data_IF_486516271996
#
_entry.id   IF_486516271996
#
_cell.length_a   1.000
_cell.length_b   1.000
_cell.length_c   1.000
_cell.angle_alpha   90.00
_cell.angle_beta   90.00
_cell.angle_gamma   90.00
#
_symmetry.space_group_name_H-M   'P 1'
#
loop_
_entity.id
_entity.type
_entity.pdbx_description
1 polymer ?
#
# COMPACT_ATOMS: atom_id res chain seq x y z
N UNK A 1 -7.73 25.14 -46.73
CA UNK A 1 -8.56 25.12 -45.33
C UNK A 1 -7.26 24.42 -44.76
N UNK A 2 -7.09 25.87 -43.75
CA UNK A 2 -5.53 25.68 -42.57
C UNK A 2 -6.00 24.55 -41.82
N UNK A 3 -5.60 23.47 -41.78
CA UNK A 3 -5.92 22.77 -40.51
C UNK A 3 -4.97 23.31 -39.40
N UNK A 4 -5.64 23.57 -38.42
CA UNK A 4 -5.51 24.12 -36.94
C UNK A 4 -4.85 23.10 -36.17
N UNK A 5 -3.59 22.56 -36.35
CA UNK A 5 -3.10 21.47 -35.67
C UNK A 5 -2.93 22.51 -33.93
N UNK A 6 -3.66 22.44 -33.43
CA UNK A 6 -3.48 22.76 -31.92
C UNK A 6 -2.15 22.35 -31.59
N UNK A 7 -1.14 22.84 -31.45
CA UNK A 7 0.34 22.66 -31.16
C UNK A 7 0.13 21.96 -29.09
N UNK A 8 -0.07 20.15 -28.84
CA UNK A 8 -0.01 19.90 -28.19
C UNK A 8 1.30 20.77 -27.41
N UNK A 9 0.86 21.61 -26.35
CA UNK A 9 1.91 22.68 -25.48
C UNK A 9 3.03 21.63 -25.09
N UNK A 10 4.18 20.88 -25.86
CA UNK A 10 5.05 20.04 -25.34
C UNK A 10 6.25 20.27 -23.86
N UNK A 11 5.70 20.49 -22.69
CA UNK A 11 5.85 21.35 -21.37
C UNK A 11 7.20 20.74 -20.60
N UNK A 12 7.36 19.37 -21.60
CA UNK A 12 9.17 19.43 -21.34
C UNK A 12 9.54 18.60 -22.48
N UNK A 13 10.99 18.66 -23.20
CA UNK A 13 11.68 18.35 -24.17
C UNK A 13 11.64 16.75 -24.13
N UNK A 14 10.99 16.22 -25.00
CA UNK A 14 10.76 14.49 -25.05
C UNK A 14 12.45 14.07 -25.81
N UNK A 15 12.42 12.77 -25.67
CA UNK A 15 13.96 12.26 -26.20
C UNK A 15 13.15 12.38 -27.68
N UNK A 16 13.74 12.31 -28.67
CA UNK A 16 14.07 11.96 -30.19
C UNK A 16 13.07 10.71 -30.66
N UNK A 17 11.82 10.76 -31.25
CA UNK A 17 10.96 9.80 -31.47
C UNK A 17 11.33 8.84 -32.26
N UNK A 18 12.80 8.89 -33.11
CA UNK A 18 13.51 8.04 -33.95
C UNK A 18 14.37 7.44 -33.06
N UNK A 19 14.43 7.74 -32.13
CA UNK A 19 15.59 6.84 -31.13
C UNK A 19 14.71 5.86 -30.08
N UNK A 20 13.82 6.59 -29.53
CA UNK A 20 13.10 5.85 -28.09
C UNK A 20 11.33 6.58 -28.61
N UNK A 21 10.48 5.74 -28.80
CA UNK A 21 9.09 6.35 -29.28
C UNK A 21 8.48 5.98 -28.07
N UNK A 22 8.28 5.35 -27.09
CA UNK A 22 7.98 4.64 -25.46
C UNK A 22 8.72 5.95 -24.65
N UNK A 23 8.10 6.85 -23.75
CA UNK A 23 8.84 7.29 -22.80
C UNK A 23 7.54 6.95 -21.50
N UNK A 24 8.73 6.94 -20.40
CA UNK A 24 8.29 6.64 -19.25
C UNK A 24 8.48 8.31 -18.57
N UNK A 25 7.53 8.36 -17.04
CA UNK A 25 7.76 9.92 -16.55
C UNK A 25 8.99 9.67 -16.09
N UNK A 26 9.45 8.17 -15.59
CA UNK A 26 10.83 8.44 -14.72
C UNK A 26 12.14 9.03 -15.66
N UNK A 27 11.92 8.34 -17.10
CA UNK A 27 12.96 9.33 -18.23
C UNK A 27 13.32 10.47 -18.29
N UNK A 28 12.10 11.51 -17.98
CA UNK A 28 11.98 12.95 -18.04
C UNK A 28 12.32 13.60 -16.60
N UNK A 29 13.05 14.33 -16.72
CA UNK A 29 13.70 15.48 -15.32
C UNK A 29 12.21 16.16 -15.01
N UNK A 30 11.58 16.79 -15.85
CA UNK A 30 10.21 17.71 -15.03
C UNK A 30 9.52 16.40 -14.60
N UNK A 31 8.87 15.06 -15.21
CA UNK A 31 7.73 14.15 -14.42
C UNK A 31 8.33 13.35 -13.71
N UNK A 32 9.47 12.68 -13.43
CA UNK A 32 10.46 12.09 -12.62
C UNK A 32 9.93 12.34 -11.03
N UNK A 33 9.98 13.74 -10.48
CA UNK A 33 9.87 14.30 -9.48
C UNK A 33 8.86 13.78 -8.73
N UNK A 34 7.81 14.04 -9.21
CA UNK A 34 6.62 14.00 -9.15
C UNK A 34 5.96 12.91 -8.94
N UNK A 35 6.34 11.94 -10.31
CA UNK A 35 6.32 10.32 -10.63
C UNK A 35 6.63 9.86 -9.02
N UNK A 36 8.05 10.00 -8.68
CA UNK A 36 8.33 9.53 -7.46
C UNK A 36 7.84 9.55 -6.33
N UNK A 37 7.35 11.18 -5.74
CA UNK A 37 6.57 11.17 -4.92
C UNK A 37 5.62 11.15 -4.64
N UNK A 38 4.93 10.73 -6.01
CA UNK A 38 3.22 9.92 -6.28
C UNK A 38 3.80 8.42 -5.72
N UNK A 39 4.59 8.04 -6.05
CA UNK A 39 4.87 6.29 -6.16
C UNK A 39 5.38 6.04 -4.58
N UNK A 40 5.79 6.97 -4.01
CA UNK A 40 6.09 7.16 -2.65
C UNK A 40 5.28 6.89 -1.80
N UNK A 41 3.97 8.24 -2.05
CA UNK A 41 3.04 8.15 -1.06
C UNK A 41 2.01 7.00 -1.78
N UNK A 42 2.37 6.61 -2.70
CA UNK A 42 1.53 5.47 -2.57
C UNK A 42 1.86 4.04 -1.91
N UNK A 43 3.41 3.87 -1.82
CA UNK A 43 3.82 3.24 -0.81
C UNK A 43 3.30 2.87 1.02
N UNK A 44 3.34 4.44 0.92
CA UNK A 44 2.54 4.87 2.13
C UNK A 44 1.57 4.32 2.49
N UNK A 45 0.99 4.75 1.02
CA UNK A 45 -0.85 4.47 1.17
C UNK A 45 -1.25 2.71 1.83
N UNK A 46 -0.15 1.95 1.41
CA UNK A 46 -0.25 0.07 1.39
C UNK A 46 -1.03 -0.05 2.91
N UNK A 47 -1.59 -1.16 2.90
CA UNK A 47 -2.07 -1.93 4.15
C UNK A 47 -1.05 -1.76 5.38
N UNK A 48 0.49 -2.39 4.41
CA UNK A 48 1.82 -2.52 5.39
C UNK A 48 2.04 -1.33 6.14
N UNK A 49 2.27 -0.58 5.04
CA UNK A 49 3.45 0.74 5.41
C UNK A 49 2.19 1.20 6.46
N UNK A 50 1.25 2.08 6.34
CA UNK A 50 0.26 2.49 7.31
C UNK A 50 0.16 1.74 8.81
N UNK A 51 -0.12 0.56 8.43
CA UNK A 51 -0.10 0.05 9.91
C UNK A 51 0.64 0.03 11.06
N UNK A 52 2.16 -0.19 9.97
CA UNK A 52 3.25 -0.22 10.79
C UNK A 52 3.53 1.27 11.64
N UNK A 53 3.00 2.50 10.57
CA UNK A 53 2.38 3.99 11.13
C UNK A 53 2.10 4.03 12.49
N UNK A 54 0.97 3.50 11.89
CA UNK A 54 -0.31 3.00 12.91
C UNK A 54 0.25 2.56 14.70
N UNK A 55 1.09 1.54 14.52
CA UNK A 55 1.53 0.90 15.55
C UNK A 55 2.53 1.85 16.15
N UNK A 56 3.12 2.90 15.83
CA UNK A 56 4.52 3.81 15.96
C UNK A 56 3.75 4.56 17.12
N UNK A 57 2.79 5.50 16.07
CA UNK A 57 2.26 6.45 16.71
C UNK A 57 0.84 6.30 17.81
N UNK A 58 0.39 5.12 17.80
CA UNK A 58 -0.42 4.68 18.54
C UNK A 58 0.28 4.56 20.29
N UNK A 59 1.83 3.50 19.91
CA UNK A 59 2.54 3.31 21.00
C UNK A 59 3.42 4.65 21.74
N UNK A 60 3.18 5.74 20.89
CA UNK A 60 3.96 7.02 21.22
C UNK A 60 2.68 7.85 22.14
N UNK A 61 1.30 7.98 21.45
CA UNK A 61 0.34 8.73 21.31
C UNK A 61 -0.33 8.06 23.15
N UNK A 62 -0.81 7.00 22.93
CA UNK A 62 -1.32 5.95 24.30
C UNK A 62 -2.87 6.49 23.71
N UNK A 63 -3.36 6.87 22.84
CA UNK A 63 -4.77 7.65 22.70
C UNK A 63 -5.38 6.27 21.54
N UNK A 64 -6.77 6.36 22.24
CA UNK A 64 -7.49 5.43 21.28
C UNK A 64 -8.18 6.23 20.25
N UNK A 65 -8.03 7.46 19.75
CA UNK A 65 -8.64 8.01 18.67
C UNK A 65 -6.98 7.64 17.45
N UNK A 66 -6.05 7.64 17.68
CA UNK A 66 -5.08 6.95 16.81
C UNK A 66 -5.19 6.20 15.77
N UNK A 67 -5.90 4.87 16.26
CA UNK A 67 -6.03 3.62 15.37
C UNK A 67 -7.23 3.83 14.65
N UNK A 68 -7.93 4.90 14.46
CA UNK A 68 -9.01 5.58 13.77
C UNK A 68 -8.45 6.61 12.53
N UNK A 69 -8.27 7.88 13.26
CA UNK A 69 -7.30 8.56 12.53
C UNK A 69 -6.05 8.49 11.26
N UNK A 70 -5.62 7.53 12.03
CA UNK A 70 -3.65 7.31 11.13
C UNK A 70 -4.61 7.21 9.89
N UNK A 71 -4.99 5.30 10.21
CA UNK A 71 -5.46 4.65 8.68
C UNK A 71 -6.43 5.73 8.00
N UNK A 72 -6.80 6.79 8.36
CA UNK A 72 -8.21 7.61 7.55
C UNK A 72 -7.46 8.26 7.17
N UNK A 73 -6.39 9.25 7.56
CA UNK A 73 -5.95 10.01 7.17
C UNK A 73 -4.86 9.56 5.85
N UNK A 74 -3.66 8.74 6.32
CA UNK A 74 -3.01 7.77 5.08
C UNK A 74 -3.89 7.29 3.94
N UNK A 75 -4.51 6.86 4.48
CA UNK A 75 -5.24 6.17 3.17
C UNK A 75 -6.30 7.10 2.12
N UNK A 76 -7.03 7.96 2.14
CA UNK A 76 -7.41 9.15 1.97
C UNK A 76 -6.20 9.98 1.20
N UNK A 77 -5.28 10.71 2.31
CA UNK A 77 -4.88 11.89 1.54
C UNK A 77 -3.78 11.28 1.04
N UNK A 78 -2.87 10.29 1.43
CA UNK A 78 -1.31 9.71 0.71
C UNK A 78 -2.20 8.95 -0.88
N UNK A 79 -3.11 8.09 -0.65
CA UNK A 79 -3.63 7.86 -1.49
C UNK A 79 -3.83 8.73 -2.58
N UNK A 80 -4.69 9.61 -2.20
CA UNK A 80 -5.12 10.46 -3.93
C UNK A 80 -4.30 11.39 -3.79
N UNK A 81 -3.42 12.45 -2.87
CA UNK A 81 -2.05 12.64 -3.76
C UNK A 81 -1.12 11.92 -4.85
N UNK A 82 -1.28 10.59 -4.08
CA UNK A 82 -0.50 9.70 -5.34
C UNK A 82 -1.02 9.50 -6.43
N UNK A 83 -1.91 9.47 -6.38
CA UNK A 83 -3.19 9.33 -7.74
C UNK A 83 -2.86 10.36 -8.54
N UNK A 84 -2.93 11.64 -7.53
CA UNK A 84 -3.09 12.97 -8.55
C UNK A 84 -1.52 13.20 -9.01
N UNK A 85 -0.54 12.98 -8.20
CA UNK A 85 0.80 13.32 -8.85
C UNK A 85 1.63 11.92 -9.72
N UNK A 86 1.11 11.05 -9.85
CA UNK A 86 1.46 9.83 -10.48
C UNK A 86 0.53 10.04 -11.66
N UNK A 87 -0.70 10.30 -12.20
CA UNK A 87 -1.32 10.81 -13.25
C UNK A 87 -0.92 12.33 -13.55
N UNK A 88 -0.46 13.38 -12.93
CA UNK A 88 -0.10 14.40 -13.42
C UNK A 88 1.79 14.61 -14.20
N UNK A 89 1.81 13.19 -13.46
CA UNK A 89 3.39 12.70 -14.14
C UNK A 89 3.02 12.69 -15.47
N UNK A 90 2.25 11.82 -15.63
CA UNK A 90 1.54 11.31 -17.23
C UNK A 90 1.61 12.18 -18.55
N UNK A 91 0.68 13.33 -17.64
CA UNK A 91 0.75 14.44 -19.09
C UNK A 91 1.72 15.50 -19.41
N UNK A 92 2.58 15.22 -18.89
CA UNK A 92 3.95 15.55 -19.35
C UNK A 92 4.45 14.62 -20.82
N UNK A 93 3.73 13.35 -21.26
CA UNK A 93 4.67 12.94 -22.23
C UNK A 93 2.74 12.38 -23.48
N UNK A 94 2.78 13.20 -24.31
CA UNK A 94 1.67 12.57 -24.85
C UNK A 94 1.02 11.20 -25.07
N UNK A 95 0.10 11.00 -25.35
CA UNK A 95 -0.73 9.30 -24.78
C UNK A 95 -0.36 8.63 -25.84
N UNK A 96 0.09 8.91 -27.05
CA UNK A 96 0.24 8.18 -28.06
C UNK A 96 1.80 7.30 -27.54
N UNK A 97 2.57 8.01 -27.26
CA UNK A 97 4.04 7.87 -26.47
C UNK A 97 4.11 7.08 -25.35
N UNK A 98 2.92 6.82 -24.78
CA UNK A 98 3.37 6.22 -22.89
C UNK A 98 3.70 4.67 -22.70
N UNK A 99 4.56 4.38 -22.14
CA UNK A 99 5.72 2.95 -22.01
C UNK A 99 4.75 2.83 -20.78
N UNK A 100 3.10 2.12 -20.69
CA UNK A 100 2.63 2.24 -19.13
C UNK A 100 2.99 0.43 -19.19
N UNK A 101 3.33 -0.04 -19.86
CA UNK A 101 4.00 -1.32 -19.73
C UNK A 101 5.18 -1.65 -19.47
N UNK A 102 5.98 -1.00 -19.23
CA UNK A 102 7.23 -0.78 -19.17
C UNK A 102 7.46 -1.40 -17.33
N UNK A 103 8.25 -2.72 -17.43
CA UNK A 103 8.61 -2.69 -15.59
C UNK A 103 9.39 -2.53 -15.08
N UNK A 104 8.80 -1.98 -13.65
CA UNK A 104 9.42 -1.49 -13.09
C UNK A 104 9.99 -2.41 -11.93
N UNK A 105 11.10 -3.65 -12.16
CA UNK A 105 11.27 -4.48 -11.30
C UNK A 105 11.99 -4.16 -9.78
N UNK A 106 12.99 -3.08 -10.26
CA UNK A 106 13.65 -2.29 -8.98
C UNK A 106 12.69 -1.99 -8.18
N UNK A 107 11.56 -1.08 -8.84
CA UNK A 107 10.94 -0.29 -7.73
C UNK A 107 10.05 -0.90 -6.89
N UNK A 108 9.29 -2.41 -7.93
CA UNK A 108 8.28 -3.37 -7.30
C UNK A 108 8.86 -4.05 -6.05
N UNK A 109 10.37 -4.34 -6.31
CA UNK A 109 11.02 -5.19 -5.47
C UNK A 109 11.22 -4.05 -4.06
N UNK A 110 11.46 -2.72 -4.42
CA UNK A 110 12.07 -2.16 -3.46
C UNK A 110 10.54 -2.19 -2.15
N UNK A 111 9.32 -1.86 -3.41
CA UNK A 111 8.26 -1.30 -2.41
C UNK A 111 7.91 -2.58 -2.04
N UNK A 112 8.14 -3.97 -2.49
CA UNK A 112 7.89 -5.42 -1.33
C UNK A 112 8.59 -5.10 -0.20
N UNK A 113 10.21 -4.91 -0.37
CA UNK A 113 11.09 -4.82 0.84
C UNK A 113 10.27 -4.04 1.80
N UNK A 114 10.08 -2.75 1.61
CA UNK A 114 9.65 -1.77 2.68
C UNK A 114 8.37 -2.06 3.12
N UNK A 115 7.61 -2.07 2.40
CA UNK A 115 6.00 -2.87 2.98
C UNK A 115 6.66 -4.06 3.98
N UNK A 116 7.07 -4.87 3.39
CA UNK A 116 7.37 -5.97 4.53
C UNK A 116 7.76 -6.06 5.83
N UNK A 117 8.88 -4.81 5.75
CA UNK A 117 9.84 -4.88 6.48
C UNK A 117 9.26 -3.88 7.53
N UNK A 118 8.30 -2.88 7.03
CA UNK A 118 7.43 -1.55 7.82
C UNK A 118 6.63 -2.54 8.42
N UNK A 119 5.58 -3.52 7.71
CA UNK A 119 4.58 -4.39 8.41
C UNK A 119 5.41 -5.12 9.90
N UNK A 120 6.70 -5.75 9.58
CA UNK A 120 7.08 -6.60 10.33
C UNK A 120 7.97 -5.64 11.64
N UNK A 121 8.52 -4.29 11.27
CA UNK A 121 8.70 -3.37 12.07
C UNK A 121 7.84 -3.04 13.41
N UNK A 122 6.47 -3.19 12.84
CA UNK A 122 5.24 -2.37 12.88
C UNK A 122 4.76 -3.29 13.93
N UNK A 123 4.48 -4.72 13.55
CA UNK A 123 4.07 -5.85 14.44
C UNK A 123 5.07 -6.16 15.93
N UNK A 124 6.69 -5.62 15.32
CA UNK A 124 7.45 -5.97 16.81
C UNK A 124 7.56 -5.16 17.95
N UNK A 125 7.04 -3.65 16.98
CA UNK A 125 7.11 -1.75 18.05
C UNK A 125 5.42 -2.31 18.85
N UNK A 126 4.81 -3.04 18.06
CA UNK A 126 3.13 -3.05 18.66
C UNK A 126 3.38 -4.23 19.94
N UNK A 127 3.83 -5.00 19.63
CA UNK A 127 4.28 -6.69 20.63
C UNK A 127 5.18 -6.17 22.03
N UNK A 128 6.35 -5.13 21.57
CA UNK A 128 6.59 -4.90 22.67
C UNK A 128 5.80 -3.94 23.50
N UNK A 129 5.25 -3.36 22.50
CA UNK A 129 4.58 -1.89 23.95
C UNK A 129 2.93 -3.02 24.17
N UNK A 130 2.30 -3.62 23.96
CA UNK A 130 1.11 -3.87 24.30
C UNK A 130 2.24 -5.28 25.82
N UNK A 131 3.17 -5.69 25.24
CA UNK A 131 3.53 -6.57 26.79
C UNK A 131 3.99 -5.57 27.60
N UNK A 132 4.19 -4.15 27.75
CA UNK A 132 4.48 -3.43 28.72
C UNK A 132 3.45 -2.40 29.50
N UNK A 133 2.28 -3.15 28.78
CA UNK A 133 0.74 -2.28 29.16
C UNK A 133 -0.43 -3.09 29.70
N UNK A 134 -0.41 -2.88 31.35
CA UNK A 134 -1.76 -3.53 31.75
C UNK A 134 -3.31 -3.13 30.93
N UNK A 135 -3.26 -3.66 29.67
CA UNK A 135 -4.84 -3.88 29.19
C UNK A 135 -5.55 -4.30 29.25
N UNK A 136 -6.61 -3.77 29.37
CA UNK A 136 -8.05 -4.18 29.60
C UNK A 136 -8.45 -5.37 28.48
N UNK A 137 -8.34 -6.82 29.27
CA UNK A 137 -8.73 -7.93 28.79
C UNK A 137 -10.30 -7.49 27.35
N UNK A 138 -9.53 -7.99 26.10
CA UNK A 138 -9.91 -7.64 24.83
C UNK A 138 -9.13 -6.92 23.69
N UNK A 139 -8.74 -5.55 24.20
CA UNK A 139 -7.44 -4.81 23.55
C UNK A 139 -6.33 -5.63 23.00
N UNK A 140 -5.86 -6.44 24.05
CA UNK A 140 -4.49 -7.29 23.34
C UNK A 140 -5.02 -8.35 22.19
N UNK A 141 -6.07 -8.32 21.89
CA UNK A 141 -6.73 -9.14 20.52
C UNK A 141 -6.67 -8.70 19.54
N UNK A 142 -7.09 -6.95 19.76
CA UNK A 142 -7.32 -5.66 18.32
C UNK A 142 -6.39 -6.06 17.32
N UNK A 143 -4.71 -6.11 18.06
CA UNK A 143 -3.74 -6.22 17.31
C UNK A 143 -3.37 -7.29 16.45
N UNK A 144 -3.28 -8.30 17.25
CA UNK A 144 -3.72 -9.80 16.14
C UNK A 144 -4.73 -10.06 15.31
N UNK A 145 -5.96 -9.70 15.86
CA UNK A 145 -6.95 -9.17 14.36
C UNK A 145 -6.57 -8.83 13.86
N UNK A 146 -6.01 -7.76 13.61
CA UNK A 146 -5.72 -6.94 12.15
C UNK A 146 -4.33 -7.18 11.38
N UNK A 147 -3.61 -7.72 12.31
CA UNK A 147 -2.42 -9.07 11.85
C UNK A 147 -2.99 -10.27 11.01
N UNK A 148 -3.74 -11.00 11.61
CA UNK A 148 -4.79 -11.85 10.95
C UNK A 148 -5.54 -11.13 9.57
N UNK A 149 -6.23 -10.70 9.76
CA UNK A 149 -6.81 -9.99 8.27
C UNK A 149 -5.89 -9.66 7.26
N UNK A 150 -4.78 -8.77 7.75
CA UNK A 150 -3.84 -8.59 6.65
C UNK A 150 -3.35 -10.18 6.39
N UNK A 151 -2.87 -10.80 6.74
CA UNK A 151 -2.74 -12.50 6.36
C UNK A 151 -3.45 -12.77 5.35
N UNK A 152 -4.76 -13.17 6.04
CA UNK A 152 -6.13 -13.17 4.85
C UNK A 152 -6.11 -12.40 3.61
N UNK A 153 -6.09 -10.96 3.56
CA UNK A 153 -5.59 -10.18 2.62
C UNK A 153 -5.10 -10.65 1.64
N UNK A 154 -3.98 -10.75 2.33
CA UNK A 154 -2.60 -11.45 1.08
C UNK A 154 -2.72 -12.60 0.69
N UNK A 155 -3.29 -13.27 1.44
CA UNK A 155 -3.56 -15.10 1.22
C UNK A 155 -4.89 -14.59 -0.21
N UNK A 156 -5.79 -14.15 -0.18
CA UNK A 156 -6.42 -13.97 -1.25
C UNK A 156 -6.29 -13.47 -2.10
N UNK A 157 -5.14 -12.60 -2.41
CA UNK A 157 -4.76 -11.81 -3.07
C UNK A 157 -3.91 -12.56 -4.43
N UNK A 158 -3.41 -13.20 -3.03
CA UNK A 158 -2.19 -14.43 -3.86
C UNK A 158 -2.86 -15.20 -4.66
N UNK A 159 -3.82 -15.78 -4.19
CA UNK A 159 -4.88 -17.24 -4.53
C UNK A 159 -5.96 -16.26 -6.28
N UNK A 160 -6.05 -14.95 -5.99
CA UNK A 160 -6.75 -14.44 -7.14
C UNK A 160 -5.27 -14.44 -8.08
N UNK A 161 -4.15 -13.69 -7.77
CA UNK A 161 -3.23 -14.00 -8.56
C UNK A 161 -3.07 -15.27 -9.79
N UNK A 162 -2.62 -16.54 -8.84
CA UNK A 162 -2.63 -18.06 -9.18
C UNK A 162 -3.51 -18.03 -9.92
N UNK A 163 -5.07 -17.94 -9.51
CA UNK A 163 -6.16 -18.29 -10.49
C UNK A 163 -6.20 -17.84 -11.65
N UNK A 164 -5.70 -16.26 -11.93
CA UNK A 164 -6.03 -15.25 -13.27
C UNK A 164 -4.10 -15.63 -13.65
N UNK A 165 -3.65 -16.95 -13.21
CA UNK A 165 -2.52 -17.33 -14.16
C UNK A 165 -1.31 -15.72 -14.42
N UNK A 166 -1.47 -14.78 -13.59
CA UNK A 166 -0.49 -13.44 -13.47
C UNK A 166 0.97 -14.21 -12.83
N UNK A 167 1.71 -14.83 -13.49
CA UNK A 167 2.63 -15.57 -13.11
C UNK A 167 3.97 -14.04 -12.66
N UNK A 168 3.76 -13.02 -12.84
CA UNK A 168 5.02 -11.81 -12.50
C UNK A 168 5.50 -11.71 -11.53
N UNK A 169 4.95 -11.86 -10.23
CA UNK A 169 5.07 -11.28 -8.81
C UNK A 169 4.97 -12.80 -7.53
N UNK A 170 4.59 -13.67 -7.94
CA UNK A 170 4.10 -14.56 -7.13
C UNK A 170 5.42 -15.12 -6.24
N UNK A 171 6.17 -14.99 -6.45
CA UNK A 171 7.63 -15.38 -5.55
C UNK A 171 7.74 -14.65 -4.47
N UNK A 172 7.69 -13.08 -4.86
CA UNK A 172 7.69 -11.77 -3.85
C UNK A 172 6.50 -11.88 -2.98
N UNK A 173 4.99 -12.23 -3.41
CA UNK A 173 3.74 -12.06 -2.65
C UNK A 173 3.91 -13.72 -1.05
N UNK A 174 4.57 -14.43 -2.05
CA UNK A 174 4.62 -15.70 -0.60
C UNK A 174 5.82 -15.24 -0.11
N UNK A 175 6.79 -15.29 -0.32
CA UNK A 175 7.79 -14.26 0.73
C UNK A 175 7.20 -13.02 1.95
N UNK A 176 6.18 -12.46 1.19
CA UNK A 176 6.13 -11.18 2.00
C UNK A 176 4.33 -12.01 3.17
N UNK A 177 4.14 -12.56 2.63
CA UNK A 177 2.41 -13.54 3.09
C UNK A 177 3.40 -14.57 4.46
N UNK A 178 4.56 -15.19 3.83
CA UNK A 178 5.30 -16.09 4.53
C UNK A 178 5.63 -15.45 6.38
N UNK A 179 6.60 -14.27 5.73
CA UNK A 179 6.72 -13.40 7.28
C UNK A 179 5.81 -12.70 7.55
N UNK A 180 4.17 -12.51 6.90
CA UNK A 180 3.48 -11.90 7.47
C UNK A 180 2.93 -13.42 8.53
N UNK A 181 2.65 -14.41 8.33
CA UNK A 181 2.17 -15.19 9.24
C UNK A 181 3.02 -15.76 10.27
N UNK A 182 4.26 -15.66 9.72
CA UNK A 182 5.14 -16.04 10.90
C UNK A 182 5.09 -14.80 12.18
N UNK A 183 5.24 -13.59 11.67
CA UNK A 183 4.70 -12.28 12.74
C UNK A 183 3.69 -12.80 13.99
N UNK A 184 2.57 -13.12 13.02
CA UNK A 184 1.13 -13.11 13.49
C UNK A 184 1.31 -14.69 14.31
N UNK A 185 2.04 -15.64 13.76
CA UNK A 185 2.14 -16.31 14.85
C UNK A 185 2.99 -16.40 16.04
N UNK A 186 4.27 -15.77 16.02
CA UNK A 186 4.90 -15.41 16.95
C UNK A 186 3.98 -14.52 17.69
N UNK A 187 3.30 -13.72 17.37
CA UNK A 187 2.65 -12.60 18.27
C UNK A 187 1.24 -13.57 19.24
N UNK A 188 1.12 -14.72 18.37
CA UNK A 188 -0.03 -15.67 19.42
C UNK A 188 1.07 -16.16 20.26
N UNK A 189 2.24 -16.63 20.20
CA UNK A 189 3.15 -17.42 20.70
C UNK A 189 3.65 -16.44 21.96
N UNK A 190 3.66 -15.08 22.16
CA UNK A 190 4.35 -14.32 22.84
C UNK A 190 3.21 -13.57 24.18
N UNK A 191 1.78 -14.45 24.17
CA UNK A 191 0.83 -13.97 25.07
C UNK A 191 1.15 -14.68 26.31
N UNK A 192 1.18 -13.55 27.49
CA UNK A 192 1.21 -14.44 28.25
C UNK A 192 0.22 -15.79 28.99
N UNK A 193 1.19 -16.83 29.82
CA UNK A 193 0.80 -17.55 30.20
C UNK A 193 -0.95 -17.75 30.88
N UNK A 194 -2.10 -18.13 30.25
CA UNK A 194 -3.51 -18.22 30.70
C UNK A 194 -4.23 -16.56 30.79
N UNK A 195 -3.66 -16.26 29.50
CA UNK A 195 -4.73 -15.83 27.96
C UNK A 195 -4.95 -16.71 26.69
N UNK A 196 -6.32 -17.17 27.82
CA UNK A 196 -6.93 -17.61 26.30
C UNK A 196 -7.64 -16.48 25.63
N UNK A 197 -7.09 -16.23 23.86
CA UNK A 197 -8.16 -15.40 23.39
C UNK A 197 -8.97 -15.93 22.18
N UNK A 198 -10.15 -15.42 22.81
CA UNK A 198 -11.82 -16.14 22.34
C UNK A 198 -11.38 -15.71 20.43
N UNK A 199 -11.82 -16.53 19.62
CA UNK A 199 -11.79 -16.33 18.25
C UNK A 199 -12.20 -14.84 17.87
N UNK A 200 -13.46 -14.58 19.14
CA UNK A 200 -14.13 -12.96 18.31
C UNK A 200 -13.50 -11.68 19.25
N UNK A 201 -12.61 -12.13 19.74
CA UNK A 201 -11.98 -10.95 20.33
C UNK A 201 -10.88 -10.54 19.54
N UNK A 202 -11.20 -11.42 18.19
CA UNK A 202 -10.08 -10.69 17.21
C UNK A 202 -10.99 -9.93 15.86
N UNK A 203 -12.51 -10.30 16.57
CA UNK A 203 -13.24 -9.45 15.27
C UNK A 203 -13.15 -7.80 15.01
N UNK A 204 -13.02 -7.13 15.74
CA UNK A 204 -13.02 -5.75 15.93
C UNK A 204 -11.69 -5.56 15.33
N UNK A 205 -10.76 -6.17 15.42
CA UNK A 205 -9.41 -5.70 14.19
C UNK A 205 -9.61 -6.07 13.07
N UNK A 206 -10.36 -6.95 13.02
CA UNK A 206 -9.76 -7.38 11.65
C UNK A 206 -11.03 -7.05 11.07
N UNK A 207 -11.90 -6.71 11.76
CA UNK A 207 -13.83 -5.65 10.42
C UNK A 207 -13.05 -3.98 10.50
N UNK A 208 -12.06 -3.41 11.57
CA UNK A 208 -11.41 -2.02 10.91
C UNK A 208 -10.71 -2.33 9.87
N UNK A 209 -9.56 -3.12 9.77
CA UNK A 209 -8.64 -3.71 8.69
C UNK A 209 -9.37 -3.78 6.98
N UNK A 210 -10.35 -5.11 7.64
CA UNK A 210 -10.81 -5.20 6.42
C UNK A 210 -11.87 -3.88 5.64
N UNK A 211 -12.82 -3.33 7.17
CA UNK A 211 -13.44 -1.98 5.72
C UNK A 211 -12.38 -1.25 5.45
N UNK A 212 -11.33 -0.58 6.41
CA UNK A 212 -10.16 0.10 5.34
C UNK A 212 -9.98 -0.16 4.57
N UNK A 213 -9.58 -1.59 4.03
CA UNK A 213 -9.00 -2.34 2.81
C UNK A 213 -10.07 -2.14 1.76
N UNK A 214 -11.28 -2.76 2.29
CA UNK A 214 -12.43 -2.67 0.91
C UNK A 214 -12.75 -1.07 0.58
N UNK A 215 -12.57 0.17 1.55
CA UNK A 215 -12.80 1.15 1.04
C UNK A 215 -11.37 1.59 0.00
N UNK A 216 -10.61 1.52 0.20
CA UNK A 216 -9.05 1.69 -0.69
C UNK A 216 -9.69 0.84 -2.04
N UNK A 217 -10.05 -0.10 -2.22
CA UNK A 217 -10.31 -1.01 -3.33
C UNK A 217 -11.43 -0.21 -4.40
N UNK A 218 -12.45 0.33 -3.27
CA UNK A 218 -14.13 0.87 -3.95
C UNK A 218 -12.95 2.48 -4.77
N UNK A 219 -12.59 3.19 -3.77
CA UNK A 219 -11.76 4.63 -4.08
C UNK A 219 -10.66 4.03 -5.34
N UNK A 220 -9.84 3.04 -5.50
CA UNK A 220 -8.84 2.96 -6.42
C UNK A 220 -10.03 2.21 -7.81
N UNK A 221 -11.52 1.49 -7.68
CA UNK A 221 -12.25 1.57 -8.78
C UNK A 221 -12.68 2.64 -9.52
N UNK A 222 -13.31 3.65 -8.33
CA UNK A 222 -14.15 4.63 -8.61
C UNK A 222 -13.15 5.42 -9.81
N UNK A 223 -11.71 5.70 -8.92
CA UNK A 223 -10.82 6.88 -9.74
C UNK A 223 -10.19 6.10 -11.17
N UNK A 224 -10.31 4.68 -11.46
CA UNK A 224 -9.59 4.24 -12.32
C UNK A 224 -10.90 4.19 -13.45
N UNK A 225 -11.82 4.13 -13.22
CA UNK A 225 -13.13 4.49 -13.67
C UNK A 225 -13.49 6.17 -14.75
N UNK A 226 -13.08 6.99 -13.89
CA UNK A 226 -12.50 8.03 -13.93
C UNK A 226 -11.98 8.73 -15.42
N UNK A 227 -10.69 8.12 -15.26
CA UNK A 227 -10.00 8.18 -16.18
C UNK A 227 -9.71 7.11 -17.88
N UNK A 228 -10.57 6.65 -17.57
CA UNK A 228 -11.28 6.33 -18.97
C UNK A 228 -12.51 5.97 -19.28
N UNK A 229 -13.18 7.55 -18.62
CA UNK A 229 -14.28 8.49 -19.55
C UNK A 229 -13.68 9.80 -20.14
#
# INVERSE_FOLDING_TARGET
>A
MEDIVNPIEEKVQLPDPKTHFLVHPLDLPGARKEFLLGWWLGVFATPQVYTALLAVLWAVSNNYVTPVLVPLVLVVFAGWISVKLTGGAWDYIPGKRHDKDRRMTGMTIAASLITSLALFAGLLIFMAWTASQDLVPGFSAYPLGMGSAIALIMAGELVIKLVRRRSLELVSDVISLTVVVAAVWIGFGLLPEGRDIAPLDLLPGAAILAGVWLAWLLFTQIEARRDHG
#
